data_IF_055906347459
#
_entry.id   IF_055906347459
#
_cell.length_a   1.000
_cell.length_b   1.000
_cell.length_c   1.000
_cell.angle_alpha   90.00
_cell.angle_beta   90.00
_cell.angle_gamma   90.00
#
_symmetry.space_group_name_H-M   'P 1'
#
loop_
_entity.id
_entity.type
_entity.pdbx_description
1 polymer ?
#
# COMPACT_ATOMS: atom_id res chain seq x y z
N UNK A 1 -6.97 14.51 -6.09
CA UNK A 1 -6.56 13.32 -5.81
C UNK A 1 -7.96 12.00 -6.72
N UNK A 2 -8.18 12.35 -7.90
CA UNK A 2 -9.07 10.99 -8.42
C UNK A 2 -8.41 10.39 -9.85
N UNK A 3 -6.97 10.81 -10.28
CA UNK A 3 -6.71 10.04 -11.12
C UNK A 3 -6.46 8.38 -11.23
N UNK A 4 -6.20 7.86 -9.81
CA UNK A 4 -6.31 6.25 -9.71
C UNK A 4 -7.24 5.67 -9.88
N UNK A 5 -8.55 6.32 -9.00
CA UNK A 5 -9.77 6.23 -9.21
C UNK A 5 -10.61 6.13 -10.10
N UNK A 6 -10.42 7.14 -11.46
CA UNK A 6 -10.90 6.88 -12.24
C UNK A 6 -9.95 6.10 -13.36
N UNK A 7 -8.61 5.68 -13.09
CA UNK A 7 -8.02 4.44 -13.64
C UNK A 7 -8.74 3.12 -13.38
N UNK A 8 -8.68 3.12 -12.25
CA UNK A 8 -9.72 1.64 -11.60
C UNK A 8 -11.30 1.19 -12.06
N UNK A 9 -11.70 2.43 -12.34
CA UNK A 9 -12.97 2.78 -12.63
C UNK A 9 -13.04 2.37 -14.28
N UNK A 10 -12.31 3.28 -15.02
CA UNK A 10 -12.19 2.79 -16.39
C UNK A 10 -11.56 1.20 -16.63
N UNK A 11 -10.69 0.73 -16.27
CA UNK A 11 -10.58 -0.39 -16.40
C UNK A 11 -11.57 -1.69 -15.92
N UNK A 12 -12.65 -1.43 -15.07
CA UNK A 12 -13.65 -2.22 -14.97
C UNK A 12 -13.18 -2.81 -13.11
N UNK A 13 -12.19 -2.20 -12.82
CA UNK A 13 -11.66 -2.80 -11.31
C UNK A 13 -12.70 -3.01 -10.23
N UNK A 14 -12.52 -4.16 -9.93
CA UNK A 14 -13.85 -4.28 -8.46
C UNK A 14 -14.06 -3.08 -7.47
N UNK A 15 -15.24 -2.57 -7.27
CA UNK A 15 -15.22 -1.91 -6.04
C UNK A 15 -14.93 -2.86 -4.83
N UNK A 16 -14.78 -2.74 -4.11
CA UNK A 16 -14.48 -3.90 -2.60
C UNK A 16 -12.94 -4.06 -2.83
N UNK A 17 -12.60 -4.01 -3.43
CA UNK A 17 -11.04 -4.87 -3.67
C UNK A 17 -9.64 -3.42 -3.42
N UNK A 18 -8.83 -3.80 -2.79
CA UNK A 18 -7.48 -3.29 -2.64
C UNK A 18 -7.42 -2.21 -3.91
N UNK A 19 -7.32 -0.54 -3.57
CA UNK A 19 -6.59 0.08 -4.39
C UNK A 19 -5.05 0.24 -3.21
N UNK A 20 -4.12 0.85 -4.16
CA UNK A 20 -2.32 0.58 -3.29
C UNK A 20 -2.26 2.01 -3.57
N UNK A 21 -1.54 3.13 -2.55
CA UNK A 21 -0.87 3.80 -2.64
C UNK A 21 0.91 3.66 -2.63
N UNK A 22 1.26 3.98 -3.25
CA UNK A 22 2.56 3.92 -3.69
C UNK A 22 3.20 5.17 -3.17
N UNK A 23 3.61 4.73 -1.83
CA UNK A 23 4.34 5.51 -0.68
C UNK A 23 5.67 5.52 -0.71
N UNK A 24 6.41 5.98 -1.93
CA UNK A 24 8.22 6.04 -1.65
C UNK A 24 8.15 7.31 -2.72
N UNK A 25 10.06 7.41 -2.67
CA UNK A 25 10.58 8.58 -3.22
C UNK A 25 10.28 9.91 -2.73
N UNK A 26 9.78 10.18 -1.13
CA UNK A 26 9.10 10.89 -0.97
C UNK A 26 10.27 11.71 -0.15
N UNK A 27 11.04 12.74 -0.53
CA UNK A 27 11.99 13.64 -0.28
C UNK A 27 11.69 14.62 -0.07
N UNK A 28 12.22 16.07 0.87
CA UNK A 28 12.12 17.09 0.48
C UNK A 28 10.89 17.64 1.42
N UNK A 29 9.82 16.81 2.05
CA UNK A 29 8.70 17.07 2.88
C UNK A 29 8.86 16.74 4.13
N UNK A 30 7.57 17.62 5.09
CA UNK A 30 7.78 17.01 6.41
C UNK A 30 6.74 15.80 6.16
N UNK A 31 7.02 15.21 7.80
CA UNK A 31 6.52 13.95 8.35
C UNK A 31 4.94 13.99 8.71
N UNK A 32 4.87 14.92 9.00
CA UNK A 32 3.24 15.89 8.83
C UNK A 32 2.27 16.00 7.47
N UNK A 33 3.17 16.61 6.47
CA UNK A 33 2.94 16.94 5.45
C UNK A 33 2.37 15.23 4.39
N UNK A 34 3.45 14.37 4.60
CA UNK A 34 3.35 13.16 4.56
C UNK A 34 2.29 12.29 4.68
N UNK A 35 1.69 12.39 6.05
CA UNK A 35 1.18 11.68 6.86
C UNK A 35 -0.70 12.66 6.41
N UNK A 36 -0.53 13.53 6.37
CA UNK A 36 -1.89 14.69 5.89
C UNK A 36 -2.60 14.21 4.49
N UNK A 37 -1.55 14.32 3.47
CA UNK A 37 -1.39 14.37 2.12
C UNK A 37 -1.64 12.10 1.79
N UNK A 38 -1.28 11.25 2.49
CA UNK A 38 -1.73 9.56 2.79
C UNK A 38 -2.84 9.04 3.10
N UNK A 39 -3.27 10.56 4.32
CA UNK A 39 -4.69 10.14 4.57
C UNK A 39 -5.61 10.71 3.92
N UNK A 40 -5.23 12.16 3.43
CA UNK A 40 -6.00 12.31 2.02
C UNK A 40 -6.54 11.53 1.02
N UNK A 41 -5.62 10.86 0.66
CA UNK A 41 -5.37 9.72 -0.21
C UNK A 41 -6.26 8.58 0.16
N UNK A 42 -6.26 8.33 1.41
CA UNK A 42 -6.75 7.39 1.88
C UNK A 42 -8.40 7.56 1.89
N UNK A 43 -8.73 8.65 2.10
CA UNK A 43 -10.17 9.53 1.89
C UNK A 43 -10.97 9.53 0.97
N UNK A 44 -10.07 9.86 -0.43
CA UNK A 44 -10.70 9.65 -1.12
C UNK A 44 -10.63 8.62 -2.18
N UNK A 45 -10.04 7.51 -1.83
CA UNK A 45 -9.84 6.15 -2.13
C UNK A 45 -11.17 5.20 -1.66
N UNK A 46 -11.56 5.66 -0.22
CA UNK A 46 -12.38 4.70 0.70
C UNK A 46 -14.08 5.61 0.15
N UNK A 47 -14.19 6.66 -0.11
CA UNK A 47 -15.32 7.39 -0.54
C UNK A 47 -15.35 7.03 -2.00
N UNK A 48 -14.33 6.91 -3.01
CA UNK A 48 -14.85 5.96 -4.01
C UNK A 48 -15.50 4.24 -4.07
N UNK A 49 -15.50 3.57 -3.06
CA UNK A 49 -16.18 2.56 -2.44
C UNK A 49 -15.07 1.41 -2.54
N UNK A 50 -13.26 1.54 -3.30
CA UNK A 50 -12.09 0.88 -2.92
C UNK A 50 -11.73 0.69 -1.34
N UNK A 51 -11.12 0.01 -0.97
CA UNK A 51 -10.35 -0.31 -0.03
C UNK A 51 -8.88 -0.04 0.13
N UNK A 52 -8.67 1.10 0.84
CA UNK A 52 -7.25 2.01 0.78
C UNK A 52 -6.00 1.29 1.06
N UNK A 53 -5.07 0.98 0.65
CA UNK A 53 -4.12 0.14 1.00
C UNK A 53 -2.63 0.77 0.74
N UNK A 54 -1.39 0.66 1.58
CA UNK A 54 -0.41 1.71 1.13
C UNK A 54 0.83 0.88 0.60
N UNK A 55 1.51 0.68 0.03
CA UNK A 55 3.25 0.24 -0.29
C UNK A 55 4.16 0.96 0.20
N UNK A 56 4.85 0.53 1.24
CA UNK A 56 5.70 1.02 2.19
C UNK A 56 7.02 1.40 1.14
N UNK A 57 7.91 1.86 0.52
CA UNK A 57 8.60 2.18 -0.77
C UNK A 57 10.12 3.28 0.00
N UNK A 58 10.96 2.85 -0.81
CA UNK A 58 11.88 3.85 -0.21
C UNK A 58 12.11 5.41 -1.34
N UNK A 59 12.65 6.44 -0.42
CA UNK A 59 13.19 6.45 0.92
C UNK A 59 11.80 6.54 1.67
N UNK A 60 12.23 5.82 2.76
CA UNK A 60 10.58 6.02 3.54
C UNK A 60 11.22 6.79 4.80
N UNK A 61 10.31 8.55 4.91
CA UNK A 61 10.09 9.31 6.06
C UNK A 61 9.62 8.86 6.82
N UNK A 62 8.46 8.06 7.84
CA UNK A 62 7.57 7.76 8.50
C UNK A 62 8.72 6.51 9.31
N UNK A 63 8.75 6.65 10.71
CA UNK A 63 8.67 5.61 11.40
C UNK A 63 7.66 4.70 11.26
N UNK A 64 8.19 3.30 12.39
CA UNK A 64 6.99 2.00 12.72
C UNK A 64 6.12 2.58 13.43
N UNK A 65 6.24 3.39 14.13
CA UNK A 65 4.96 4.08 15.35
C UNK A 65 4.50 4.68 13.76
N UNK A 66 5.07 5.88 13.72
CA UNK A 66 3.90 6.68 12.34
C UNK A 66 3.14 5.97 11.70
N UNK A 67 3.56 5.32 11.11
CA UNK A 67 2.77 4.14 9.90
C UNK A 67 1.45 3.77 10.33
N UNK A 68 2.08 3.32 12.22
CA UNK A 68 0.53 2.70 12.66
C UNK A 68 -0.26 3.54 13.10
N UNK A 69 0.10 4.37 13.63
CA UNK A 69 -0.82 5.53 14.47
C UNK A 69 -1.15 6.51 13.81
N UNK A 70 -0.57 7.19 12.77
CA UNK A 70 -0.84 8.60 12.04
C UNK A 70 -1.32 8.25 10.68
N UNK A 71 -0.95 7.10 10.04
CA UNK A 71 -1.82 6.33 9.23
C UNK A 71 -3.21 6.16 9.31
N UNK A 72 -4.01 6.22 8.49
CA UNK A 72 -5.28 6.07 8.09
C UNK A 72 -5.69 4.23 7.41
N UNK A 73 -4.23 3.30 7.36
CA UNK A 73 -4.51 2.49 6.44
C UNK A 73 -4.35 1.13 7.41
N UNK A 74 -4.89 0.17 6.81
CA UNK A 74 -5.17 -1.11 7.66
C UNK A 74 -4.74 -2.37 6.61
N UNK A 75 -3.62 -2.08 5.28
CA UNK A 75 -3.70 -2.86 4.23
C UNK A 75 -1.91 -2.67 3.78
N UNK A 76 -1.20 -3.05 4.84
CA UNK A 76 0.41 -2.81 3.94
C UNK A 76 1.16 -3.88 3.34
N UNK A 77 1.76 -3.10 2.24
CA UNK A 77 2.73 -3.70 1.40
C UNK A 77 3.88 -3.44 1.48
N UNK A 78 5.26 -4.38 1.81
CA UNK A 78 6.69 -3.89 1.97
C UNK A 78 7.59 -3.93 1.06
N UNK A 79 8.00 -3.23 0.46
CA UNK A 79 9.17 -3.04 -0.52
C UNK A 79 9.72 -4.23 -0.36
N UNK A 80 10.85 -4.27 -1.31
CA UNK A 80 12.17 -5.32 -1.25
C UNK A 80 13.43 -5.02 -0.62
N UNK A 81 12.95 -3.52 -0.46
CA UNK A 81 14.57 -3.42 0.60
C UNK A 81 14.67 -3.40 1.92
N UNK A 82 15.74 -3.73 2.41
CA UNK A 82 16.23 -3.80 3.66
C UNK A 82 15.96 -2.74 4.53
N UNK A 83 15.57 -1.02 3.96
CA UNK A 83 15.64 -0.03 5.09
C UNK A 83 14.29 0.18 5.16
N UNK A 84 13.28 -0.54 4.57
CA UNK A 84 12.00 -0.07 4.62
C UNK A 84 11.23 -0.97 6.35
N UNK A 85 11.15 0.11 6.75
CA UNK A 85 10.71 0.35 8.57
C UNK A 85 9.67 -1.13 8.34
N UNK A 86 9.22 -1.65 9.79
CA UNK A 86 8.00 -2.48 10.13
C UNK A 86 6.97 -1.27 10.37
N UNK A 87 5.95 -2.17 10.29
CA UNK A 87 4.49 -1.11 10.94
C UNK A 87 4.52 -1.63 12.02
N UNK A 88 4.38 -0.77 12.95
CA UNK A 88 4.21 -1.59 14.70
C UNK A 88 2.80 -2.03 14.64
N UNK A 89 2.89 -3.15 15.96
CA UNK A 89 1.71 -4.07 16.00
C UNK A 89 1.53 -5.01 14.52
N UNK A 90 0.96 -4.16 13.58
CA UNK A 90 0.02 -5.12 12.61
C UNK A 90 1.30 -5.60 11.49
N UNK A 91 2.01 -5.01 11.23
CA UNK A 91 3.02 -5.64 9.90
C UNK A 91 2.64 -5.83 9.24
N UNK A 92 2.98 -6.64 7.76
CA UNK A 92 2.46 -6.70 6.55
C UNK A 92 1.88 -7.60 5.65
N UNK A 93 0.89 -7.13 5.17
CA UNK A 93 -0.14 -8.25 3.94
C UNK A 93 0.45 -8.84 3.06
N UNK A 94 1.48 -8.14 2.07
CA UNK A 94 2.03 -8.25 1.11
C UNK A 94 3.50 -7.90 0.83
N UNK A 95 5.01 -8.35 0.62
CA UNK A 95 6.06 -8.62 0.77
C UNK A 95 6.55 -8.15 -0.97
N UNK A 96 6.85 -7.27 -1.15
CA UNK A 96 7.94 -7.69 -2.50
C UNK A 96 9.54 -8.15 -2.32
N UNK A 97 9.17 -9.32 -2.46
CA UNK A 97 10.40 -10.60 -1.96
C UNK A 97 12.20 -10.08 -3.10
N UNK A 98 11.50 -9.65 -4.10
CA UNK A 98 12.63 -9.19 -4.97
C UNK A 98 12.01 -8.12 -6.16
N UNK A 99 12.81 -6.77 -6.08
CA UNK A 99 12.72 -5.69 -6.69
C UNK A 99 12.78 -5.73 -8.55
N UNK A 100 13.20 -7.40 -8.92
CA UNK A 100 13.85 -7.58 -10.61
C UNK A 100 13.85 -8.79 -10.22
N UNK A 101 13.27 -9.45 -11.39
CA UNK A 101 13.17 -10.82 -11.79
C UNK A 101 13.46 -10.66 -13.18
N UNK A 102 13.61 -11.54 -13.94
CA UNK A 102 12.87 -12.34 -15.20
C UNK A 102 12.51 -13.44 -15.33
N UNK A 103 11.10 -13.53 -16.14
CA UNK A 103 9.98 -14.45 -16.07
C UNK A 103 10.06 -14.43 -17.33
N UNK A 104 10.23 -15.58 -18.14
CA UNK A 104 10.04 -15.78 -19.58
C UNK A 104 10.47 -14.33 -20.39
N UNK A 105 11.10 -13.74 -20.14
CA UNK A 105 11.91 -12.36 -20.78
C UNK A 105 11.10 -11.19 -20.17
N UNK A 106 10.48 -11.10 -19.42
CA UNK A 106 9.59 -9.73 -18.59
C UNK A 106 10.17 -9.55 -17.76
N UNK A 107 10.68 -8.41 -17.41
CA UNK A 107 11.06 -7.74 -16.27
C UNK A 107 9.43 -7.95 -15.19
N UNK A 108 9.74 -8.70 -13.70
CA UNK A 108 8.96 -8.52 -13.08
C UNK A 108 8.99 -8.61 -11.93
N UNK A 109 8.90 -7.76 -10.78
CA UNK A 109 8.51 -7.58 -8.97
C UNK A 109 8.27 -9.03 -8.93
N UNK A 110 8.87 -10.10 -7.41
CA UNK A 110 8.28 -11.06 -7.27
C UNK A 110 7.44 -10.53 -5.71
N UNK A 111 6.21 -11.09 -5.41
CA UNK A 111 5.24 -10.52 -4.30
C UNK A 111 5.15 -11.98 -3.50
N UNK A 112 5.29 -11.92 -2.54
CA UNK A 112 4.47 -12.94 -1.37
C UNK A 112 3.30 -12.25 -0.68
N UNK A 113 2.08 -13.18 -0.49
CA UNK A 113 1.05 -12.76 0.48
C UNK A 113 1.05 -13.57 1.78
N UNK A 114 1.12 -12.57 2.78
CA UNK A 114 0.44 -13.42 4.09
C UNK A 114 -0.17 -12.87 4.70
N UNK A 115 -0.93 -13.04 6.08
CA UNK A 115 -1.54 -12.97 7.08
C UNK A 115 -0.80 -11.87 7.77
N UNK A 116 -1.00 -10.43 8.20
CA UNK A 116 -0.18 -9.50 8.98
C UNK A 116 -1.16 -10.09 10.46
N UNK A 117 -0.21 -9.30 11.30
CA UNK A 117 -0.11 -10.03 12.63
C UNK A 117 -1.75 -9.35 13.22
N UNK A 118 -2.76 -8.79 12.89
CA UNK A 118 -3.89 -8.69 13.53
C UNK A 118 -4.78 -9.70 12.23
N UNK A 119 -4.53 -10.72 11.37
CA UNK A 119 -5.15 -11.60 10.76
C UNK A 119 -6.46 -11.25 9.24
N UNK A 120 -5.47 -9.59 9.11
CA UNK A 120 -5.47 -8.87 7.44
C UNK A 120 -5.19 -9.72 6.47
N UNK A 121 -5.99 -9.40 5.03
CA UNK A 121 -4.86 -10.41 4.26
C UNK A 121 -5.32 -9.20 3.32
N UNK A 122 -4.75 -9.14 1.58
CA UNK A 122 -5.17 -8.09 0.37
C UNK A 122 -6.16 -8.44 0.34
N UNK A 123 -7.30 -7.50 -0.15
CA UNK A 123 -8.56 -8.13 -0.73
C UNK A 123 -8.30 -7.41 -2.35
N UNK A 124 -7.87 -8.67 -3.16
CA UNK A 124 -8.39 -8.73 -5.31
C UNK A 124 -9.64 -9.04 -5.60
N UNK A 125 -10.29 -9.90 -4.97
CA UNK A 125 -11.86 -10.16 -5.13
C UNK A 125 -12.99 -9.91 -4.13
N UNK A 126 -13.98 -9.57 -4.04
CA UNK A 126 -14.96 -9.32 -3.35
C UNK A 126 -16.00 -10.69 -3.08
N UNK A 127 -15.89 -11.18 -2.02
CA UNK A 127 -15.97 -12.03 -1.40
C UNK A 127 -17.79 -11.64 -0.93
N UNK A 128 -18.96 -11.92 -1.43
CA UNK A 128 -20.36 -12.09 -1.18
C UNK A 128 -20.50 -13.52 -0.04
N UNK A 129 -20.83 -13.01 0.89
CA UNK A 129 -20.84 -14.46 1.89
C UNK A 129 -22.12 -14.77 1.76
#
# INVERSE_FOLDING_TARGET
>A
MTHPINAAQNIGYLIGCNLWLDFEGISDVSDITAIEWANDWFNAVQNAGYVPGIYVGEPEPLTSAQLYNDLNFSHYWRSCSNSTPDVDVRGYQMIQTNCSTTVLGINVDLDTVQTDNLGGLPIAEYYVP
#
